data_IF_942219629171
#
_entry.id   IF_942219629171
#
_cell.length_a   1.000
_cell.length_b   1.000
_cell.length_c   1.000
_cell.angle_alpha   90.00
_cell.angle_beta   90.00
_cell.angle_gamma   90.00
#
_symmetry.space_group_name_H-M   'P 1'
#
loop_
_entity.id
_entity.type
_entity.pdbx_description
1 polymer ?
#
# COMPACT_ATOMS: atom_id res chain seq x y z
N UNK A 1 12.58 -9.67 -9.44
CA UNK A 1 11.61 -9.41 -8.63
C UNK A 1 10.65 -10.81 -8.37
N UNK A 2 10.18 -11.42 -7.21
CA UNK A 2 9.26 -12.26 -7.12
C UNK A 2 8.05 -12.00 -7.38
N UNK A 3 7.15 -13.25 -8.01
CA UNK A 3 6.02 -12.85 -8.10
C UNK A 3 4.68 -11.80 -7.42
N UNK A 4 5.12 -12.08 -5.87
CA UNK A 4 4.48 -12.08 -4.81
C UNK A 4 4.48 -10.50 -4.69
N UNK A 5 6.07 -9.95 -4.83
CA UNK A 5 6.28 -8.63 -4.63
C UNK A 5 5.96 -8.13 -5.67
N UNK A 6 6.00 -8.52 -7.03
CA UNK A 6 5.17 -7.82 -8.55
C UNK A 6 4.02 -7.81 -8.28
N UNK A 7 2.64 -9.04 -7.84
CA UNK A 7 1.64 -8.74 -7.70
C UNK A 7 1.32 -7.66 -6.97
N UNK A 8 2.22 -7.80 -5.82
CA UNK A 8 1.83 -6.37 -4.46
C UNK A 8 2.08 -5.00 -4.92
N UNK A 9 3.09 -4.62 -6.14
CA UNK A 9 3.18 -3.64 -6.73
C UNK A 9 2.15 -3.23 -7.57
N UNK A 10 1.62 -3.82 -8.47
CA UNK A 10 0.76 -3.95 -9.22
C UNK A 10 -0.62 -3.35 -8.49
N UNK A 11 -1.24 -4.03 -7.07
CA UNK A 11 -2.13 -4.22 -6.17
C UNK A 11 -1.99 -2.29 -5.84
N UNK A 12 -0.75 -2.51 -5.62
CA UNK A 12 -0.47 -0.71 -4.89
C UNK A 12 -0.98 0.53 -6.29
N UNK A 13 0.02 0.26 -7.39
CA UNK A 13 -0.45 1.19 -8.12
C UNK A 13 -2.12 1.32 -8.68
N UNK A 14 -2.80 0.23 -8.52
CA UNK A 14 -3.85 0.17 -9.26
C UNK A 14 -4.70 0.47 -8.13
N UNK A 15 -4.28 0.45 -6.91
CA UNK A 15 -5.57 1.22 -5.93
C UNK A 15 -6.31 2.02 -5.91
N UNK A 16 -7.48 2.68 -6.05
CA UNK A 16 -8.01 3.79 -6.62
C UNK A 16 -7.68 5.00 -5.43
N UNK A 17 -7.21 6.48 -5.78
CA UNK A 17 -7.24 7.19 -4.74
C UNK A 17 -5.56 7.34 -4.14
N UNK A 18 -4.85 6.24 -4.32
CA UNK A 18 -3.29 5.99 -3.87
C UNK A 18 -2.58 6.66 -5.33
N UNK A 19 -1.50 7.64 -4.62
CA UNK A 19 -0.80 7.78 -6.38
C UNK A 19 0.47 7.71 -5.70
N UNK A 20 1.09 8.08 -6.91
CA UNK A 20 2.81 7.99 -6.32
C UNK A 20 3.35 8.58 -4.86
N UNK A 21 2.92 9.73 -4.52
CA UNK A 21 3.70 10.09 -3.44
C UNK A 21 2.96 9.47 -2.31
N UNK A 22 1.67 8.83 -2.33
CA UNK A 22 1.45 7.98 -1.15
C UNK A 22 2.10 6.93 -0.78
N UNK A 23 2.43 6.39 -2.42
CA UNK A 23 2.62 4.97 -2.41
C UNK A 23 4.10 4.82 -2.20
N UNK A 24 4.95 5.89 -2.43
CA UNK A 24 6.16 6.38 -1.88
C UNK A 24 6.58 6.32 -0.19
N UNK A 25 5.23 6.84 0.50
CA UNK A 25 5.47 6.94 1.70
C UNK A 25 5.10 5.56 2.38
N UNK A 26 4.14 4.94 1.85
CA UNK A 26 4.24 3.54 2.18
C UNK A 26 5.44 3.00 2.17
N UNK A 27 5.85 3.02 0.43
CA UNK A 27 7.48 1.77 1.16
C UNK A 27 8.65 2.41 1.62
N UNK A 28 8.83 3.54 2.41
CA UNK A 28 10.11 4.33 2.94
C UNK A 28 9.74 3.50 4.24
N UNK A 29 7.68 3.72 4.83
CA UNK A 29 7.70 2.98 6.06
C UNK A 29 7.82 1.58 6.12
N UNK A 30 7.55 0.75 4.77
CA UNK A 30 7.41 -0.86 5.16
C UNK A 30 8.26 -1.68 4.68
N UNK A 31 9.28 -0.80 3.49
CA UNK A 31 10.11 -1.44 2.66
C UNK A 31 9.87 -1.69 1.71
N UNK A 32 8.70 -2.82 1.46
CA UNK A 32 7.98 -3.51 0.18
C UNK A 32 6.81 -3.68 0.10
N UNK A 33 6.22 -3.92 -1.03
CA UNK A 33 4.94 -4.07 -1.70
C UNK A 33 3.84 -4.76 -0.48
N UNK A 34 4.51 -5.68 -0.46
CA UNK A 34 3.81 -6.97 0.09
C UNK A 34 3.87 -6.80 1.31
N UNK A 35 4.62 -5.97 2.15
CA UNK A 35 4.90 -5.75 3.96
C UNK A 35 3.62 -4.56 3.72
N UNK A 36 3.37 -3.98 2.81
CA UNK A 36 1.85 -3.13 3.15
C UNK A 36 0.63 -3.53 3.03
N UNK A 37 0.72 -4.54 2.67
CA UNK A 37 -0.94 -5.11 2.75
C UNK A 37 -1.05 -6.41 3.75
N UNK A 38 0.37 -6.91 4.68
CA UNK A 38 0.18 -7.11 5.67
C UNK A 38 0.08 -6.59 7.00
N UNK A 39 0.08 -5.15 6.77
CA UNK A 39 0.26 -4.06 8.18
C UNK A 39 -1.19 -3.86 8.59
N UNK A 40 -1.80 -3.83 10.12
CA UNK A 40 -3.10 -3.44 10.42
C UNK A 40 -3.74 -1.96 9.72
N UNK A 41 -4.72 -1.64 9.86
CA UNK A 41 -5.33 -0.49 9.35
C UNK A 41 -4.69 0.55 9.91
N UNK A 42 -4.43 0.81 11.20
CA UNK A 42 -4.21 1.65 12.20
C UNK A 42 -2.98 1.86 11.82
N UNK A 43 -1.74 1.39 11.41
CA UNK A 43 -0.42 1.55 10.67
C UNK A 43 -0.44 2.04 9.64
N UNK A 44 -1.18 1.79 8.67
CA UNK A 44 -1.56 2.62 7.34
C UNK A 44 -1.89 4.13 7.34
N UNK A 45 -2.72 3.88 8.59
CA UNK A 45 -3.48 5.45 8.66
C UNK A 45 -2.36 6.42 9.20
N UNK A 46 -1.08 6.13 9.31
CA UNK A 46 0.05 7.04 9.40
C UNK A 46 0.59 7.65 8.38
N UNK A 47 0.72 6.65 7.18
CA UNK A 47 0.92 7.45 5.68
C UNK A 47 -0.02 7.67 4.77
N UNK A 48 -1.04 7.49 5.04
CA UNK A 48 -2.57 7.36 4.18
C UNK A 48 -3.76 7.86 4.97
N UNK A 49 -4.43 7.97 4.35
CA UNK A 49 -5.58 8.59 4.54
C UNK A 49 -6.46 7.49 4.83
N UNK A 50 -7.81 7.59 6.05
CA UNK A 50 -8.67 6.38 5.89
C UNK A 50 -9.32 5.90 4.45
N UNK A 51 -9.83 7.22 3.47
CA UNK A 51 -10.12 6.30 2.59
C UNK A 51 -9.25 6.09 1.74
N UNK A 52 -7.82 5.74 1.81
CA UNK A 52 -6.67 5.21 1.07
C UNK A 52 -6.73 3.88 1.65
N UNK A 53 -6.64 4.00 3.00
CA UNK A 53 -6.59 2.74 3.50
C UNK A 53 -7.55 1.96 3.71
N UNK A 54 -9.11 2.49 2.99
CA UNK A 54 -10.28 1.50 3.14
C UNK A 54 -9.64 0.88 1.50
N UNK A 55 -9.40 0.98 0.63
CA UNK A 55 -9.73 1.14 -0.78
C UNK A 55 -8.39 0.19 -0.97
N UNK A 56 -6.56 0.25 0.05
CA UNK A 56 -6.02 -0.62 0.19
C UNK A 56 -6.27 -2.17 0.56
N UNK A 57 -7.27 -1.86 1.24
CA UNK A 57 -7.73 -3.67 1.99
C UNK A 57 -8.46 -3.78 1.25
N UNK A 58 -9.51 -3.39 0.38
CA UNK A 58 -10.84 -3.82 -0.74
C UNK A 58 -10.80 -4.24 -2.04
N UNK A 59 -8.80 -4.32 -2.13
CA UNK A 59 -9.01 -5.51 -3.13
C UNK A 59 -8.53 -6.88 -2.97
#
# INVERSE_FOLDING_TARGET
>A
MERDELTAWLRLILTPGVGNATARRLLAAFGLPQHIFTQPRAALENCASAAQCKALHSI
#
